data_IF_983743730957
#
_entry.id   IF_983743730957
#
_cell.length_a   1.000
_cell.length_b   1.000
_cell.length_c   1.000
_cell.angle_alpha   90.00
_cell.angle_beta   90.00
_cell.angle_gamma   90.00
#
_symmetry.space_group_name_H-M   'P 1'
#
loop_
_entity.id
_entity.type
_entity.pdbx_description
1 polymer ?
#
# COMPACT_ATOMS: atom_id res chain seq x y z
N UNK A 1 -23.28 9.08 3.95
CA UNK A 1 -23.46 7.67 3.36
C UNK A 1 -22.81 7.05 1.90
N UNK A 2 -23.22 7.94 0.88
CA UNK A 2 -22.67 7.53 -0.48
C UNK A 2 -21.45 7.63 -0.41
N UNK A 3 -20.52 7.85 -0.26
CA UNK A 3 -18.66 7.88 -0.10
C UNK A 3 -18.15 7.21 0.57
N UNK A 4 -19.00 7.08 1.99
CA UNK A 4 -18.66 5.60 2.44
C UNK A 4 -18.85 4.28 1.90
N UNK A 5 -19.84 3.65 1.24
CA UNK A 5 -20.58 2.61 -0.10
C UNK A 5 -19.51 2.55 -0.93
N UNK A 6 -18.96 3.83 -1.88
CA UNK A 6 -18.19 4.05 -2.67
C UNK A 6 -16.88 3.77 -2.01
N UNK A 7 -16.46 4.07 -1.33
CA UNK A 7 -14.88 3.47 -0.70
C UNK A 7 -14.64 1.82 -0.25
N UNK A 8 -16.28 1.24 0.38
CA UNK A 8 -16.44 -0.24 0.54
C UNK A 8 -16.05 -0.83 -0.81
N UNK A 9 -16.73 -0.58 -1.80
CA UNK A 9 -17.31 -1.12 -3.11
C UNK A 9 -15.24 -1.17 -3.54
N UNK A 10 -14.95 0.29 -3.47
CA UNK A 10 -13.32 0.33 -4.47
C UNK A 10 -12.48 -0.53 -3.52
N UNK A 11 -12.63 -0.60 -2.16
CA UNK A 11 -11.70 -1.63 -1.82
C UNK A 11 -11.43 -2.90 -2.07
N UNK A 12 -12.85 -3.67 -1.32
CA UNK A 12 -13.53 -5.06 -1.93
C UNK A 12 -13.32 -5.50 -3.51
N UNK A 13 -13.46 -4.32 -4.20
CA UNK A 13 -13.00 -4.92 -6.02
C UNK A 13 -11.41 -5.00 -5.69
N UNK A 14 -10.55 -3.80 -5.49
CA UNK A 14 -8.77 -3.82 -5.14
C UNK A 14 -8.94 -4.93 -4.77
N UNK A 15 -9.01 -5.81 -3.23
CA UNK A 15 -8.96 -6.82 -3.53
C UNK A 15 -9.13 -7.86 -3.97
N UNK A 16 -10.47 -8.31 -4.49
CA UNK A 16 -10.56 -9.56 -5.43
C UNK A 16 -9.54 -9.08 -6.88
N UNK A 17 -9.76 -7.59 -7.68
CA UNK A 17 -8.77 -7.87 -8.36
C UNK A 17 -7.65 -8.06 -8.59
N UNK A 18 -6.74 -7.45 -7.03
CA UNK A 18 -5.19 -8.01 -6.53
C UNK A 18 -4.90 -9.14 -6.81
N UNK A 19 -6.02 -10.12 -6.36
CA UNK A 19 -5.60 -11.95 -6.94
C UNK A 19 -4.92 -12.19 -7.97
N UNK A 20 -5.51 -12.20 -8.96
CA UNK A 20 -4.95 -12.03 -10.22
C UNK A 20 -3.91 -11.94 -11.36
N UNK A 21 -3.73 -10.40 -10.48
CA UNK A 21 -2.43 -9.69 -10.34
C UNK A 21 -1.27 -9.89 -10.04
N UNK A 22 -1.37 -10.04 -8.70
CA UNK A 22 0.08 -10.80 -7.95
C UNK A 22 -0.17 -12.43 -8.27
N UNK A 23 -0.46 -13.39 -8.81
CA UNK A 23 -0.74 -14.65 -9.07
C UNK A 23 0.41 -14.58 -10.98
N UNK A 24 -0.27 -14.00 -11.40
CA UNK A 24 0.60 -13.15 -12.96
C UNK A 24 1.88 -12.59 -12.57
N UNK A 25 1.99 -11.50 -11.65
CA UNK A 25 3.13 -11.28 -11.01
C UNK A 25 4.38 -11.95 -10.69
N UNK A 26 3.86 -13.20 -9.31
CA UNK A 26 4.45 -14.58 -9.65
C UNK A 26 5.12 -15.25 -10.48
N UNK A 27 4.10 -15.63 -12.04
CA UNK A 27 4.59 -15.84 -12.83
C UNK A 27 5.84 -15.31 -13.55
N UNK A 28 5.89 -13.90 -13.47
CA UNK A 28 6.43 -12.95 -14.85
C UNK A 28 7.72 -12.69 -13.61
N UNK A 29 7.41 -12.17 -12.48
CA UNK A 29 8.62 -11.69 -11.39
C UNK A 29 10.40 -12.73 -11.38
N UNK A 30 9.95 -13.52 -11.90
CA UNK A 30 11.34 -14.66 -11.80
C UNK A 30 12.48 -14.37 -12.55
N UNK A 31 12.05 -12.97 -13.56
CA UNK A 31 13.15 -12.38 -14.45
C UNK A 31 13.54 -10.95 -13.81
N UNK A 32 12.79 -9.72 -13.52
CA UNK A 32 13.62 -8.67 -12.47
C UNK A 32 12.53 -8.66 -11.70
N UNK A 33 12.97 -8.81 -10.76
CA UNK A 33 11.93 -8.48 -9.20
C UNK A 33 12.05 -6.87 -8.85
N UNK A 34 12.80 -6.48 -9.04
CA UNK A 34 12.79 -5.16 -9.00
C UNK A 34 11.81 -4.05 -10.23
N UNK A 35 11.63 -4.60 -11.35
CA UNK A 35 10.40 -3.72 -12.13
C UNK A 35 9.41 -4.37 -11.70
N UNK A 36 8.83 -5.91 -10.88
CA UNK A 36 7.66 -5.66 -10.18
C UNK A 36 7.37 -5.02 -9.05
N UNK A 37 8.02 -4.53 -8.35
CA UNK A 37 7.76 -3.97 -6.99
C UNK A 37 7.41 -2.75 -7.38
N UNK A 38 7.98 -2.29 -8.20
CA UNK A 38 8.01 -0.95 -8.51
C UNK A 38 6.67 -0.47 -9.54
N UNK A 39 6.77 -1.59 -10.25
CA UNK A 39 4.94 -1.55 -10.88
C UNK A 39 4.24 -1.85 -9.99
N UNK A 40 3.77 -2.90 -9.07
CA UNK A 40 2.69 -2.78 -8.13
C UNK A 40 2.82 -2.01 -7.33
N UNK A 41 3.81 -1.14 -6.52
CA UNK A 41 3.62 0.00 -6.36
C UNK A 41 3.07 1.02 -6.28
N UNK A 42 3.13 1.36 -8.16
CA UNK A 42 2.64 2.34 -8.74
C UNK A 42 0.72 2.35 -8.80
N UNK A 43 0.28 0.55 -9.09
CA UNK A 43 -0.82 0.61 -8.94
C UNK A 43 -1.53 0.70 -7.85
N UNK A 44 -0.67 0.19 -6.46
CA UNK A 44 -1.54 0.92 -5.48
C UNK A 44 -1.55 2.20 -5.04
N UNK A 45 -0.43 2.93 -5.49
CA UNK A 45 -0.50 3.82 -5.36
C UNK A 45 -2.07 4.92 -5.64
N UNK A 46 -2.07 4.60 -7.37
CA UNK A 46 -2.62 4.75 -8.46
C UNK A 46 -4.38 4.50 -7.82
N UNK A 47 -4.41 3.47 -7.28
CA UNK A 47 -6.04 2.79 -6.23
C UNK A 47 -5.88 3.64 -5.00
N UNK A 48 -5.03 4.06 -4.47
CA UNK A 48 -4.71 4.55 -2.67
C UNK A 48 -5.61 5.93 -3.02
N UNK A 49 -5.10 6.67 -4.11
CA UNK A 49 -4.90 8.66 -4.68
C UNK A 49 -6.44 8.20 -4.96
N UNK A 50 -6.87 7.23 -5.98
CA UNK A 50 -8.41 7.32 -6.10
C UNK A 50 -9.63 7.04 -5.08
N UNK A 51 -9.32 6.35 -3.78
CA UNK A 51 -9.85 6.23 -2.68
C UNK A 51 -9.77 7.49 -1.67
N UNK A 52 -8.69 7.87 -1.78
CA UNK A 52 -8.66 9.20 -1.09
C UNK A 52 -9.66 10.36 -1.50
N UNK A 53 -9.70 10.80 -3.04
CA UNK A 53 -10.45 11.41 -3.43
C UNK A 53 -11.72 11.51 -3.63
N UNK A 54 -12.14 10.31 -3.82
CA UNK A 54 -13.67 9.99 -3.40
C UNK A 54 -14.09 9.62 -2.08
N UNK A 55 -13.45 9.43 -1.24
CA UNK A 55 -13.30 9.56 0.30
C UNK A 55 -13.37 11.21 0.16
N UNK A 56 -13.02 12.10 -0.30
CA UNK A 56 -12.92 13.47 -0.20
C UNK A 56 -11.77 14.29 1.03
N UNK A 57 -10.97 13.12 0.82
CA UNK A 57 -9.90 13.66 1.88
C UNK A 57 -8.42 14.65 1.05
N UNK A 58 -8.61 15.56 1.92
CA UNK A 58 -7.70 16.68 1.48
C UNK A 58 -6.69 16.56 2.33
N UNK A 59 -4.97 15.64 1.94
CA UNK A 59 -3.87 15.89 2.37
C UNK A 59 -2.87 16.85 1.70
N UNK A 60 -2.36 17.32 2.80
CA UNK A 60 -1.51 18.75 3.21
C UNK A 60 -0.12 17.93 3.66
N UNK A 61 0.65 17.74 2.28
CA UNK A 61 2.50 17.23 2.96
C UNK A 61 3.10 18.49 3.03
N UNK A 62 4.12 18.88 4.41
CA UNK A 62 4.91 19.58 4.80
C UNK A 62 6.04 18.68 5.02
N UNK A 63 7.47 19.58 5.04
CA UNK A 63 8.99 19.55 5.45
C UNK A 63 9.15 17.93 4.48
N UNK A 64 8.66 17.50 3.03
CA UNK A 64 8.84 16.69 2.40
C UNK A 64 10.47 16.54 2.05
N UNK A 65 10.93 17.56 1.85
CA UNK A 65 12.30 18.17 1.46
C UNK A 65 13.21 18.02 2.47
N UNK A 66 12.96 17.25 4.00
CA UNK A 66 13.71 16.71 5.01
C UNK A 66 13.78 15.54 4.95
N UNK A 67 13.04 14.62 4.14
CA UNK A 67 12.89 13.28 3.92
C UNK A 67 13.75 12.47 3.05
N UNK A 68 15.03 11.83 3.84
CA UNK A 68 16.22 11.30 3.10
C UNK A 68 15.77 10.01 1.28
N UNK A 69 16.10 10.61 0.47
CA UNK A 69 15.52 9.38 -0.47
C UNK A 69 16.69 8.32 -1.00
N UNK A 70 18.12 8.10 -0.56
CA UNK A 70 19.67 7.64 -0.68
C UNK A 70 19.16 6.58 0.38
N UNK A 71 18.65 6.46 0.85
CA UNK A 71 18.57 5.41 2.85
C UNK A 71 17.45 5.51 3.21
N UNK A 72 17.65 4.04 3.63
CA UNK A 72 15.89 3.61 4.79
C UNK A 72 16.02 4.62 5.46
N UNK A 73 15.02 4.44 5.96
CA UNK A 73 14.29 5.80 7.06
C UNK A 73 13.21 5.23 7.62
N UNK A 74 13.12 4.87 9.23
CA UNK A 74 11.57 4.79 9.71
C UNK A 74 11.03 5.79 10.00
N UNK A 75 9.46 5.53 9.31
CA UNK A 75 8.28 6.47 9.88
C UNK A 75 8.01 5.86 11.07
N UNK A 76 7.76 7.54 11.77
CA UNK A 76 7.06 7.30 12.92
C UNK A 76 6.01 7.97 12.87
N UNK A 77 4.16 7.81 13.45
CA UNK A 77 3.58 8.33 13.27
C UNK A 77 2.37 8.07 14.03
N UNK A 78 1.56 8.89 14.99
CA UNK A 78 0.43 8.87 15.53
C UNK A 78 -0.10 7.59 14.64
N UNK A 79 -1.14 6.67 14.84
CA UNK A 79 -1.35 6.31 14.24
C UNK A 79 -3.50 5.85 14.90
N UNK A 80 -3.92 6.86 13.76
CA UNK A 80 -5.52 7.33 14.04
C UNK A 80 -6.35 6.77 13.13
N UNK A 81 -6.04 6.13 12.01
CA UNK A 81 -6.56 5.56 11.00
C UNK A 81 -6.25 4.58 10.20
N UNK A 82 -7.63 3.59 9.58
CA UNK A 82 -7.11 3.06 8.24
C UNK A 82 -6.77 4.10 7.23
N UNK A 83 -6.91 4.70 7.08
CA UNK A 83 -6.55 6.06 6.03
C UNK A 83 -4.90 6.52 6.17
N UNK A 84 -4.69 6.07 7.67
CA UNK A 84 -2.99 6.40 7.53
C UNK A 84 -2.13 5.35 6.24
N UNK A 85 -2.37 4.20 6.24
CA UNK A 85 -1.75 3.73 5.08
C UNK A 85 -1.88 4.30 3.69
N UNK A 86 -3.13 4.73 3.32
CA UNK A 86 -3.44 5.14 1.85
C UNK A 86 -2.63 6.19 1.63
N UNK A 87 -3.12 7.40 2.66
CA UNK A 87 -2.00 8.82 3.03
C UNK A 87 -0.52 8.46 2.81
N UNK A 88 -0.05 7.09 4.12
CA UNK A 88 1.16 7.09 3.66
C UNK A 88 2.04 6.84 2.42
N UNK A 89 1.32 5.80 1.72
CA UNK A 89 1.73 4.69 0.06
C UNK A 89 1.50 5.91 -0.69
N UNK A 90 0.47 7.44 -0.54
CA UNK A 90 0.27 7.98 -1.45
C UNK A 90 1.50 9.54 -1.63
N UNK A 91 1.88 9.75 -0.35
CA UNK A 91 3.04 10.95 -0.23
C UNK A 91 4.34 10.99 -0.22
N UNK A 92 4.73 9.53 0.42
CA UNK A 92 6.31 8.72 1.26
C UNK A 92 6.73 8.95 -0.07
N UNK A 93 7.89 9.40 -0.72
CA UNK A 93 8.53 9.56 -2.02
C UNK A 93 9.20 8.44 -2.20
N UNK A 94 9.48 7.26 -1.42
CA UNK A 94 10.51 5.91 -1.44
C UNK A 94 9.16 4.64 -1.06
N UNK A 95 10.15 3.77 -1.52
CA UNK A 95 8.96 2.37 -1.22
C UNK A 95 8.83 2.39 0.70
N UNK A 96 7.66 2.04 0.85
CA UNK A 96 6.74 2.20 1.97
C UNK A 96 6.36 1.05 2.15
N UNK A 97 6.79 0.43 3.53
CA UNK A 97 6.83 -0.93 4.22
C UNK A 97 5.64 -0.55 5.18
N UNK A 98 4.64 -1.35 5.70
CA UNK A 98 4.42 -1.21 7.10
C UNK A 98 4.75 -2.16 7.67
N UNK A 99 4.78 -2.51 9.34
CA UNK A 99 5.11 -3.02 10.14
C UNK A 99 3.41 -3.50 10.92
N UNK A 100 3.02 -4.77 10.35
CA UNK A 100 1.56 -4.91 11.32
C UNK A 100 1.71 -6.19 12.16
N UNK A 101 0.96 -6.16 12.89
CA UNK A 101 1.00 -7.33 14.43
C UNK A 101 0.49 -8.63 13.62
N UNK A 102 1.31 -9.98 13.77
CA UNK A 102 0.53 -11.08 12.87
C UNK A 102 -0.53 -11.55 14.29
N UNK A 103 -1.95 -11.47 13.81
CA UNK A 103 -3.39 -12.54 14.06
C UNK A 103 -2.35 -13.67 13.68
N UNK A 104 -3.16 -14.58 15.06
CA UNK A 104 -3.58 -15.43 15.09
C UNK A 104 -5.29 -15.84 14.57
N UNK A 105 -5.37 -16.77 13.43
CA UNK A 105 -6.23 -17.02 12.99
C UNK A 105 -6.82 -16.09 12.24
N UNK A 106 -6.02 -15.08 11.33
CA UNK A 106 -6.45 -14.44 10.22
C UNK A 106 -6.75 -15.08 9.10
N UNK A 107 -7.81 -14.21 8.28
CA UNK A 107 -8.42 -14.17 6.36
C UNK A 107 -7.16 -14.63 6.17
N UNK A 108 -7.26 -15.60 4.87
CA UNK A 108 -6.39 -15.47 4.27
C UNK A 108 -6.14 -14.31 3.61
N UNK A 109 -7.36 -13.33 3.01
CA UNK A 109 -7.13 -11.87 2.61
C UNK A 109 -6.14 -10.97 3.42
N UNK A 110 -6.43 -10.87 4.51
CA UNK A 110 -5.57 -10.30 5.48
C UNK A 110 -3.92 -10.27 5.55
N UNK A 111 -3.94 -11.97 5.40
CA UNK A 111 -2.48 -12.31 5.21
C UNK A 111 -1.49 -11.81 3.92
N UNK A 112 -3.18 -12.17 2.97
CA UNK A 112 -2.26 -11.42 1.43
C UNK A 112 -2.02 -10.50 1.98
N UNK A 113 -2.71 -9.30 2.22
CA UNK A 113 -2.35 -7.89 2.68
C UNK A 113 -0.96 -7.10 3.69
N UNK A 114 -0.61 -8.45 4.50
CA UNK A 114 0.49 -8.60 5.27
C UNK A 114 1.40 -8.74 4.52
N UNK A 115 1.76 -9.90 3.23
CA UNK A 115 2.42 -10.28 2.00
C UNK A 115 2.72 -8.87 1.27
N UNK A 116 1.87 -8.17 0.70
CA UNK A 116 2.24 -6.85 -0.16
C UNK A 116 2.87 -5.97 0.58
N UNK A 117 2.31 -6.03 1.92
CA UNK A 117 3.85 -4.85 2.68
C UNK A 117 4.71 -5.21 3.20
N UNK A 118 4.86 -6.51 2.77
CA UNK A 118 6.45 -7.45 3.22
C UNK A 118 6.82 -7.60 1.86
N UNK A 119 6.36 -7.41 0.44
CA UNK A 119 7.46 -7.33 -0.71
C UNK A 119 8.06 -5.83 -0.51
N UNK A 120 7.98 -5.24 0.36
CA UNK A 120 8.45 -4.07 0.10
C UNK A 120 9.91 -4.05 0.98
N UNK A 121 10.08 -5.33 2.20
CA UNK A 121 11.54 -5.55 2.86
C UNK A 121 12.49 -6.78 1.73
N UNK A 122 13.25 -6.17 1.36
CA UNK A 122 14.28 -7.75 0.48
C UNK A 122 14.99 -8.05 2.16
N UNK A 123 14.32 -9.73 1.96
CA UNK A 123 15.14 -10.65 3.28
C UNK A 123 16.60 -9.64 2.95
N UNK A 124 17.68 -10.19 4.37
CA UNK A 124 18.95 -10.31 4.23
C UNK A 124 19.10 -11.47 3.93
#
# INVERSE_FOLDING_TARGET
MIKFILVVIMVIGFLILSIPLLIWERHLGKKNPAKKNTQSLRIVQSVFRLILKVAGVHVTVKGLENVPTDRAVLYVGNHRSYFDILVGYTTVPTLLGFVAKKRDGALPIIIQLDAQCKLSFPRP
#
